data_IF_643413383417
#
_entry.id   IF_643413383417
#
_cell.length_a   1.000
_cell.length_b   1.000
_cell.length_c   1.000
_cell.angle_alpha   90.00
_cell.angle_beta   90.00
_cell.angle_gamma   90.00
#
_symmetry.space_group_name_H-M   'P 1'
#
loop_
_entity.id
_entity.type
_entity.pdbx_description
1 polymer ?
#
# COMPACT_ATOMS: atom_id res chain seq x y z
N UNK A 1 3.15 -3.81 4.89
CA UNK A 1 1.64 -2.97 4.46
C UNK A 1 0.52 -4.11 4.48
N UNK A 2 -0.27 -3.24 3.87
CA UNK A 2 -1.69 -4.56 4.30
C UNK A 2 -2.89 -3.25 3.80
N UNK A 3 -4.51 -3.72 4.32
CA UNK A 3 -5.43 -3.01 3.47
C UNK A 3 -6.29 -3.56 4.87
N UNK A 4 -7.04 -2.69 4.88
CA UNK A 4 -8.65 -2.77 5.98
C UNK A 4 -10.03 -3.11 4.98
N UNK A 5 -11.00 -3.54 5.68
CA UNK A 5 -12.05 -3.61 5.49
C UNK A 5 -13.07 -3.42 6.74
N UNK A 6 -14.33 -3.03 6.48
CA UNK A 6 -15.18 -2.97 6.93
C UNK A 6 -15.85 -4.02 6.86
N UNK A 7 -16.47 -4.32 8.00
CA UNK A 7 -16.89 -6.33 7.92
C UNK A 7 -18.43 -6.36 8.13
N UNK A 8 -19.44 -4.95 8.26
CA UNK A 8 -20.52 -4.80 8.09
C UNK A 8 -20.79 -4.42 6.85
N UNK A 9 -20.17 -3.51 5.93
CA UNK A 9 -20.04 -3.02 4.67
C UNK A 9 -19.79 -4.49 3.96
N UNK A 10 -18.96 -5.48 3.68
CA UNK A 10 -18.58 -6.18 3.69
C UNK A 10 -20.42 -7.44 3.56
N UNK A 11 -20.40 -7.67 4.56
CA UNK A 11 -21.86 -8.26 5.21
C UNK A 11 -23.05 -8.00 4.38
N UNK A 12 -22.98 -6.66 3.83
CA UNK A 12 -24.54 -5.59 3.41
C UNK A 12 -24.06 -5.99 2.20
N UNK A 13 -22.95 -5.85 1.31
CA UNK A 13 -22.62 -6.13 0.19
C UNK A 13 -22.62 -7.27 0.02
N UNK A 14 -22.78 -8.22 0.49
CA UNK A 14 -22.62 -9.77 0.36
C UNK A 14 -21.14 -10.79 -0.31
N UNK A 15 -20.10 -9.35 0.23
CA UNK A 15 -18.74 -10.04 -0.14
C UNK A 15 -17.95 -10.84 0.49
N UNK A 16 -17.35 -12.03 0.54
CA UNK A 16 -16.35 -12.61 1.36
C UNK A 16 -15.02 -11.79 1.73
N UNK A 17 -14.41 -11.63 2.72
CA UNK A 17 -13.63 -10.75 3.33
C UNK A 17 -12.50 -11.33 2.98
N UNK A 18 -11.49 -10.29 1.91
CA UNK A 18 -10.36 -11.39 1.67
C UNK A 18 -9.43 -11.03 2.15
N UNK A 19 -8.56 -12.69 2.04
CA UNK A 19 -7.38 -12.68 2.30
C UNK A 19 -5.46 -12.74 2.26
N UNK A 20 -5.90 -12.05 0.92
CA UNK A 20 -4.70 -11.97 -0.45
C UNK A 20 -4.87 -10.61 -0.87
N UNK A 21 -3.58 -10.05 -1.37
CA UNK A 21 -3.92 -8.85 -2.52
C UNK A 21 -4.70 -9.26 -3.77
N UNK A 22 -4.66 -10.72 -4.90
CA UNK A 22 -5.39 -11.17 -5.60
C UNK A 22 -6.83 -11.66 -5.09
N UNK A 23 -7.03 -12.03 -4.12
CA UNK A 23 -8.56 -11.49 -3.29
C UNK A 23 -9.16 -9.91 -3.74
N UNK A 24 -8.44 -9.33 -3.11
CA UNK A 24 -8.78 -7.57 -3.00
C UNK A 24 -8.98 -7.33 -4.26
N UNK A 25 -8.16 -7.68 -5.54
CA UNK A 25 -8.71 -7.38 -7.12
C UNK A 25 -9.37 -8.51 -7.57
N UNK A 26 -9.79 -9.14 -6.95
CA UNK A 26 -11.45 -10.26 -7.85
C UNK A 26 -12.35 -9.57 -7.90
N UNK A 27 -13.35 -9.68 -9.14
CA UNK A 27 -14.21 -8.71 -9.05
C UNK A 27 -15.08 -8.39 -8.42
N UNK A 28 -15.62 -9.55 -7.40
CA UNK A 28 -16.37 -9.10 -6.48
C UNK A 28 -16.26 -7.71 -5.31
N UNK A 29 -14.76 -7.04 -5.92
CA UNK A 29 -14.81 -5.56 -4.67
C UNK A 29 -14.81 -4.98 -5.99
N UNK A 30 -15.23 -4.99 -7.09
CA UNK A 30 -15.45 -3.61 -8.01
C UNK A 30 -16.09 -2.79 -7.40
N UNK A 31 -15.19 -1.84 -7.88
CA UNK A 31 -15.95 -0.43 -7.09
C UNK A 31 -16.37 -0.34 -5.67
N UNK A 32 -15.76 -0.89 -5.16
CA UNK A 32 -15.81 -1.51 -3.24
C UNK A 32 -14.45 -1.33 -2.84
N UNK A 33 -13.43 -0.67 -3.43
CA UNK A 33 -11.94 -0.67 -2.89
C UNK A 33 -11.47 1.16 -2.76
N UNK A 34 -11.07 1.48 -1.71
CA UNK A 34 -10.71 3.01 -2.26
C UNK A 34 -8.56 2.35 -1.75
N UNK A 35 -8.05 3.47 -2.39
CA UNK A 35 -6.67 3.60 -2.75
C UNK A 35 -6.02 5.32 -2.77
N UNK A 36 -4.54 5.60 -2.03
CA UNK A 36 -3.93 6.91 -2.35
C UNK A 36 -3.46 6.66 -3.59
N UNK A 37 -3.17 7.23 -4.20
CA UNK A 37 -2.53 7.60 -5.24
C UNK A 37 -0.81 7.60 -5.85
N UNK A 38 -0.27 6.03 -5.53
CA UNK A 38 1.11 5.87 -5.41
C UNK A 38 1.99 6.61 -5.60
N UNK A 39 1.63 7.93 -6.69
CA UNK A 39 2.55 8.68 -7.12
C UNK A 39 2.69 10.19 -6.10
N UNK A 40 1.66 9.81 -5.34
CA UNK A 40 1.59 11.36 -4.31
C UNK A 40 1.94 10.57 -2.98
N UNK A 41 1.62 8.89 -2.45
CA UNK A 41 2.06 8.23 -1.74
C UNK A 41 2.98 7.54 -1.23
N UNK A 42 3.83 7.70 -0.67
CA UNK A 42 5.23 6.35 -0.68
C UNK A 42 4.41 5.21 0.11
N UNK A 43 3.90 5.41 0.85
CA UNK A 43 3.10 4.11 1.27
C UNK A 43 2.21 2.83 0.09
N UNK A 44 1.36 3.96 -0.06
CA UNK A 44 1.02 3.41 -1.07
C UNK A 44 1.95 2.69 -2.90
N UNK A 45 2.70 3.56 -3.05
CA UNK A 45 3.80 2.90 -3.86
C UNK A 45 4.70 1.82 -2.90
N UNK A 46 4.86 1.90 -1.91
CA UNK A 46 5.24 0.54 -1.39
C UNK A 46 4.90 -0.64 -1.58
N UNK A 47 3.52 -0.45 -1.18
CA UNK A 47 2.38 -1.35 -1.35
C UNK A 47 2.44 -2.43 -2.69
N UNK A 48 2.11 -1.23 -3.94
CA UNK A 48 3.00 -2.01 -4.75
C UNK A 48 4.10 -2.10 -5.35
N UNK A 49 4.79 -1.96 -4.80
CA UNK A 49 6.10 -2.26 -5.33
C UNK A 49 6.91 -4.35 -4.71
N UNK A 50 6.10 -3.84 -3.16
CA UNK A 50 6.07 -4.88 -1.98
C UNK A 50 5.35 -5.99 -2.79
N UNK A 51 3.90 -6.19 -3.74
CA UNK A 51 3.04 -7.05 -4.69
C UNK A 51 4.33 -6.92 -5.91
N UNK A 52 4.96 -6.51 -6.61
CA UNK A 52 5.39 -6.75 -7.55
C UNK A 52 6.86 -7.53 -7.41
N UNK A 53 7.39 -7.38 -5.98
CA UNK A 53 8.68 -8.04 -5.73
C UNK A 53 8.49 -9.89 -5.16
N UNK A 54 7.13 -9.46 -4.80
CA UNK A 54 6.76 -11.16 -3.88
C UNK A 54 5.59 -11.47 -4.75
N UNK A 55 5.07 -11.00 -5.47
CA UNK A 55 4.69 -12.07 -6.90
C UNK A 55 5.40 -11.84 -8.44
N UNK A 56 5.65 -12.66 -8.95
CA UNK A 56 5.98 -13.04 -10.41
C UNK A 56 5.36 -11.75 -11.38
N UNK A 57 5.98 -10.67 -12.35
CA UNK A 57 6.02 -10.19 -13.14
C UNK A 57 4.77 -9.84 -13.71
N UNK A 58 4.28 -11.36 -14.44
CA UNK A 58 2.67 -10.88 -14.71
C UNK A 58 1.74 -11.04 -13.42
N UNK A 59 1.67 -12.06 -12.85
CA UNK A 59 0.66 -12.03 -11.36
C UNK A 59 0.69 -10.43 -10.86
N UNK A 60 1.94 -10.21 -10.81
CA UNK A 60 1.81 -8.73 -9.69
C UNK A 60 1.15 -7.67 -10.30
N UNK A 61 1.39 -7.71 -11.78
CA UNK A 61 1.00 -6.36 -12.63
C UNK A 61 -0.72 -6.91 -12.80
N UNK A 62 -0.97 -8.14 -13.14
CA UNK A 62 -2.76 -8.25 -12.79
C UNK A 62 -3.53 -8.14 -11.44
N UNK A 63 -2.36 -8.38 -10.55
CA UNK A 63 -3.10 -7.66 -9.26
C UNK A 63 -2.95 -6.17 -8.60
N UNK A 64 -2.23 -5.88 -9.11
CA UNK A 64 -1.71 -4.46 -9.50
C UNK A 64 -3.32 -3.51 -10.03
N UNK A 65 -3.56 -4.07 -12.10
CA UNK A 65 -4.34 -3.68 -12.62
C UNK A 65 -5.86 -4.14 -11.81
N UNK A 66 -5.92 -4.99 -11.29
CA UNK A 66 -7.15 -5.28 -10.60
C UNK A 66 -7.65 -4.71 -9.40
N UNK A 67 -6.91 -4.16 -8.50
CA UNK A 67 -6.79 -3.41 -7.71
C UNK A 67 -6.63 -2.29 -8.11
N UNK A 68 -6.67 -1.83 -9.06
CA UNK A 68 -6.61 -0.18 -9.36
C UNK A 68 -8.03 -0.22 -10.43
N UNK A 69 -8.11 -1.04 -10.98
CA UNK A 69 -9.91 -1.27 -11.59
C UNK A 69 -11.23 -1.18 -10.80
N UNK A 70 -10.59 -1.56 -8.95
CA UNK A 70 -11.17 -1.96 -8.27
C UNK A 70 -11.95 -0.47 -7.57
N UNK A 71 -10.69 0.24 -7.29
CA UNK A 71 -10.77 1.48 -6.62
C UNK A 71 -11.83 2.28 -7.27
N UNK A 72 -13.03 2.88 -6.54
CA UNK A 72 -13.96 3.91 -6.82
C UNK A 72 -14.02 4.85 -6.50
N UNK A 73 -14.29 5.72 -7.56
CA UNK A 73 -13.80 7.27 -8.38
C UNK A 73 -11.97 7.04 -8.45
N UNK A 74 -12.10 8.43 -7.71
CA UNK A 74 -10.35 8.83 -8.27
C UNK A 74 -9.26 8.42 -6.82
N UNK A 75 -8.29 8.45 -7.39
CA UNK A 75 -7.21 7.61 -6.14
C UNK A 75 -7.20 8.99 -5.07
N UNK A 76 -6.96 8.51 -4.12
CA UNK A 76 -7.02 9.85 -2.83
C UNK A 76 -5.60 10.63 -2.85
N UNK A 77 -5.22 11.86 -2.72
CA UNK A 77 -3.95 12.68 -2.96
C UNK A 77 -3.45 11.89 -1.15
N UNK A 78 -3.86 11.80 -0.76
CA UNK A 78 -2.69 10.88 0.69
C UNK A 78 -4.07 9.50 1.37
N UNK A 79 -2.86 8.74 2.02
CA UNK A 79 -2.93 7.94 2.61
C UNK A 79 -3.71 8.00 3.82
N UNK A 80 -3.77 9.23 4.52
CA UNK A 80 -4.60 10.04 5.67
C UNK A 80 -6.05 10.04 5.25
N UNK A 81 -6.72 10.06 3.76
CA UNK A 81 -7.93 9.87 3.66
C UNK A 81 -8.31 8.70 3.22
N UNK A 82 -7.78 7.32 2.97
CA UNK A 82 -8.26 6.28 3.13
C UNK A 82 -9.48 5.63 4.02
N UNK A 83 -9.37 5.96 5.11
CA UNK A 83 -9.89 5.41 6.42
C UNK A 83 -11.00 6.12 6.54
N UNK A 84 -11.24 7.09 6.28
CA UNK A 84 -11.99 8.34 6.32
C UNK A 84 -13.20 8.15 5.08
N UNK A 85 -12.92 8.22 3.88
CA UNK A 85 -13.25 7.27 2.70
C UNK A 85 -14.13 6.45 3.00
N UNK A 86 -13.51 5.19 3.59
CA UNK A 86 -14.23 3.89 3.62
C UNK A 86 -15.17 3.65 4.93
N UNK A 87 -14.98 5.20 6.00
CA UNK A 87 -16.09 5.55 6.76
C UNK A 87 -17.86 5.81 5.95
N UNK A 88 -17.01 7.30 5.02
CA UNK A 88 -18.37 7.90 4.61
C UNK A 88 -18.89 7.02 3.71
N UNK A 89 -18.48 6.48 2.58
CA UNK A 89 -19.19 5.91 1.52
C UNK A 89 -19.78 4.93 1.77
N UNK A 90 -21.02 4.58 1.58
CA UNK A 90 -21.56 3.20 1.76
C UNK A 90 -21.03 1.97 0.87
N UNK A 91 -20.17 2.29 0.11
CA UNK A 91 -19.93 1.71 -1.71
C UNK A 91 -18.93 0.93 -1.01
N UNK A 92 -18.09 2.18 -0.38
CA UNK A 92 -16.68 1.62 -0.29
C UNK A 92 -16.29 0.53 0.61
N UNK A 93 -15.95 -0.76 0.92
CA UNK A 93 -15.58 -1.50 2.06
C UNK A 93 -14.69 -1.48 2.48
N UNK A 94 -13.17 -1.42 1.13
CA UNK A 94 -11.98 -1.72 1.71
C UNK A 94 -11.24 -0.99 0.99
N UNK A 95 -10.01 -0.35 2.27
CA UNK A 95 -8.95 0.35 1.42
C UNK A 95 -7.41 0.14 1.95
N UNK A 96 -6.62 0.31 0.90
CA UNK A 96 -5.12 0.46 0.76
C UNK A 96 -4.42 1.00 1.54
N UNK A 97 -3.93 0.71 3.20
CA UNK A 97 -3.37 1.87 4.07
C UNK A 97 -2.14 1.07 4.90
N UNK A 98 -0.82 1.33 5.40
CA UNK A 98 -0.06 0.96 5.74
C UNK A 98 -0.89 1.32 7.54
N UNK A 99 -0.09 0.04 8.28
CA UNK A 99 -0.72 -0.42 9.56
C UNK A 99 -0.80 0.91 10.11
N UNK A 100 0.23 1.34 10.45
CA UNK A 100 0.02 2.60 11.78
C UNK A 100 -1.03 3.39 11.36
N UNK A 101 -1.05 4.26 10.45
CA UNK A 101 -2.33 4.45 9.78
C UNK A 101 -3.40 4.27 10.00
N UNK A 102 -3.73 3.16 9.74
CA UNK A 102 -4.84 2.41 9.95
C UNK A 102 -5.46 2.51 11.52
N UNK A 103 -4.18 2.20 12.49
CA UNK A 103 -4.56 1.80 14.03
C UNK A 103 -4.92 3.11 14.54
N UNK A 104 -4.05 4.05 13.95
CA UNK A 104 -4.29 5.84 14.59
C UNK A 104 -5.08 6.26 14.17
N UNK A 105 -5.77 6.14 12.84
CA UNK A 105 -7.07 6.96 12.60
C UNK A 105 -8.38 6.28 13.09
N UNK A 106 -7.77 4.91 13.33
CA UNK A 106 -9.42 4.21 13.89
C UNK A 106 -9.95 4.79 15.19
N UNK A 107 -8.57 5.18 16.43
CA UNK A 107 -8.72 5.64 16.91
C UNK A 107 -9.38 7.03 17.53
N UNK A 108 -9.93 7.83 16.07
CA UNK A 108 -10.58 9.05 16.55
C UNK A 108 -12.35 8.47 16.21
N UNK A 109 -12.60 7.45 15.96
CA UNK A 109 -13.97 6.96 15.68
C UNK A 109 -14.15 6.41 17.11
N UNK A 110 -15.48 6.59 17.10
CA UNK A 110 -16.41 5.93 18.60
C UNK A 110 -15.91 4.33 18.44
N UNK A 111 -15.66 3.51 20.27
CA UNK A 111 -15.82 2.59 20.81
C UNK A 111 -16.20 1.52 19.76
N UNK A 112 -17.61 1.63 19.96
CA UNK A 112 -18.30 0.79 19.43
C UNK A 112 -17.88 0.88 17.41
N UNK A 113 -18.05 1.94 16.83
CA UNK A 113 -17.54 2.09 15.25
C UNK A 113 -16.38 1.20 14.70
N UNK A 114 -15.33 1.44 15.90
CA UNK A 114 -13.97 0.86 15.76
C UNK A 114 -14.02 -0.54 15.29
N UNK A 115 -14.86 -1.29 16.27
CA UNK A 115 -15.10 -2.87 16.20
C UNK A 115 -15.46 -3.20 14.54
N UNK A 116 -16.09 -2.65 13.90
CA UNK A 116 -16.07 -2.98 12.44
C UNK A 116 -15.31 -3.21 11.66
N UNK A 117 -13.64 -2.45 12.04
CA UNK A 117 -12.64 -2.39 10.86
C UNK A 117 -11.72 -3.23 11.06
N UNK A 118 -11.40 -4.26 10.24
CA UNK A 118 -10.50 -5.05 10.32
C UNK A 118 -9.39 -4.80 9.22
N UNK A 119 -7.94 -4.70 10.12
CA UNK A 119 -6.54 -4.72 9.40
C UNK A 119 -6.69 -5.71 9.12
N UNK A 120 -6.07 -6.48 7.43
CA UNK A 120 -5.18 -7.51 7.09
C UNK A 120 -4.13 -7.36 6.70
N UNK A 121 -3.40 -8.28 6.85
CA UNK A 121 -1.67 -8.29 6.88
C UNK A 121 -1.47 -9.57 5.83
N UNK A 122 -1.53 -9.45 5.06
CA UNK A 122 -1.07 -10.25 3.51
C UNK A 122 0.32 -10.75 3.62
N UNK A 123 0.72 -12.28 3.44
CA UNK A 123 1.72 -12.49 3.57
C UNK A 123 3.09 -12.29 2.87
N UNK A 124 2.58 -11.94 1.59
CA UNK A 124 3.16 -10.84 0.18
C UNK A 124 3.64 -9.96 0.71
N UNK A 125 2.87 -8.97 1.60
CA UNK A 125 3.37 -7.92 1.50
C UNK A 125 3.48 -7.38 3.10
N UNK A 126 3.70 -8.75 3.96
CA UNK A 126 4.01 -8.39 5.33
C UNK A 126 5.27 -8.35 5.82
N UNK A 127 6.24 -7.19 5.09
CA UNK A 127 7.41 -6.68 5.46
C UNK A 127 7.55 -5.77 6.68
N UNK A 128 8.44 -6.19 7.76
CA UNK A 128 8.46 -5.04 8.41
C UNK A 128 9.80 -4.38 8.51
N UNK A 129 10.21 -3.15 8.20
CA UNK A 129 11.30 -2.33 8.46
C UNK A 129 11.49 -1.79 9.67
N UNK A 130 12.66 -1.47 10.11
CA UNK A 130 12.86 -0.93 11.29
C UNK A 130 12.92 0.95 10.94
N UNK A 131 11.95 1.54 11.35
CA UNK A 131 12.34 3.15 11.14
C UNK A 131 13.65 3.33 11.35
N UNK A 132 14.24 4.36 10.83
CA UNK A 132 15.85 4.66 10.43
C UNK A 132 15.62 5.90 11.70
N UNK A 133 16.40 6.00 12.49
CA UNK A 133 16.97 7.23 13.06
C UNK A 133 18.78 7.38 12.67
N UNK A 134 19.12 8.74 12.73
CA UNK A 134 20.30 9.29 12.51
C UNK A 134 20.36 10.55 13.36
N UNK A 135 22.16 11.35 13.32
CA UNK A 135 22.77 12.50 14.04
C UNK A 135 22.85 13.00 12.58
N UNK A 136 22.73 14.23 12.50
CA UNK A 136 23.11 15.02 11.40
C UNK A 136 24.84 15.23 11.63
N UNK A 137 25.25 15.08 10.52
CA UNK A 137 26.83 15.27 10.99
C UNK A 137 27.74 16.58 11.56
N UNK A 138 26.75 17.41 11.48
CA UNK A 138 27.09 18.65 11.98
C UNK A 138 25.98 19.51 12.95
N UNK A 139 25.24 18.58 13.41
CA UNK A 139 24.53 19.04 14.49
C UNK A 139 25.14 19.52 15.94
N UNK A 140 24.27 20.58 16.29
CA UNK A 140 25.24 21.70 17.40
C UNK A 140 25.01 20.70 18.61
N UNK A 141 24.39 20.47 18.95
CA UNK A 141 24.37 19.46 20.72
C UNK A 141 24.66 17.68 20.08
N UNK A 142 25.60 17.49 19.96
CA UNK A 142 25.70 16.31 19.61
C UNK A 142 25.69 15.61 20.77
N UNK A 143 26.12 15.87 22.01
CA UNK A 143 25.95 14.98 22.95
C UNK A 143 24.43 14.76 23.11
N UNK A 144 23.70 15.61 23.30
CA UNK A 144 21.91 15.53 23.36
C UNK A 144 21.16 14.79 22.39
N UNK A 145 21.83 14.84 20.87
CA UNK A 145 21.16 13.59 20.00
C UNK A 145 21.58 12.46 20.78
N UNK A 146 22.84 12.29 21.02
CA UNK A 146 23.35 10.91 21.42
C UNK A 146 22.69 10.49 22.50
N UNK A 147 22.15 11.01 23.28
CA UNK A 147 21.20 10.95 24.89
C UNK A 147 19.99 10.42 24.06
N UNK A 148 19.45 11.33 23.12
CA UNK A 148 17.88 11.02 22.62
C UNK A 148 18.02 9.72 21.77
N UNK A 149 19.32 9.20 21.17
CA UNK A 149 18.96 7.84 20.32
C UNK A 149 19.26 6.66 21.34
N UNK A 150 19.95 6.85 22.87
CA UNK A 150 20.24 5.78 23.60
C UNK A 150 18.89 5.98 24.07
N UNK A 151 17.57 7.02 24.50
CA UNK A 151 16.72 7.01 25.08
C UNK A 151 15.39 6.05 24.09
N UNK A 152 15.56 6.58 22.60
CA UNK A 152 14.72 6.18 21.78
C UNK A 152 14.94 4.52 21.45
N UNK A 153 15.77 3.81 21.73
CA UNK A 153 16.45 2.61 22.09
C UNK A 153 16.21 2.44 23.11
N UNK A 154 15.75 2.30 23.86
CA UNK A 154 15.51 1.93 25.36
C UNK A 154 14.00 2.04 26.01
N UNK A 155 13.98 2.99 26.80
CA UNK A 155 12.68 2.93 27.71
C UNK A 155 11.44 3.93 26.76
N UNK A 156 12.29 4.77 25.86
CA UNK A 156 11.24 5.57 25.13
C UNK A 156 10.63 4.80 24.13
N UNK A 157 10.69 3.48 24.13
CA UNK A 157 10.05 2.42 22.97
C UNK A 157 8.72 1.90 24.02
N UNK A 158 8.30 2.26 24.94
CA UNK A 158 7.24 2.17 25.53
C UNK A 158 5.99 2.86 25.22
N UNK A 159 6.63 4.12 25.05
CA UNK A 159 5.80 5.18 24.30
C UNK A 159 4.89 4.84 22.94
N UNK A 160 5.55 3.79 21.95
CA UNK A 160 5.33 3.55 20.79
C UNK A 160 4.10 2.36 20.97
N UNK A 161 4.03 1.27 21.83
CA UNK A 161 3.35 0.08 22.06
C UNK A 161 2.13 0.57 23.33
N UNK A 162 2.70 1.66 23.94
CA UNK A 162 1.17 1.64 25.55
C UNK A 162 0.61 2.16 24.93
N UNK A 163 -0.84 2.30 25.37
CA UNK A 163 -1.94 3.04 25.20
C UNK A 163 -1.72 3.98 25.77
N UNK A 164 -2.57 5.15 25.28
CA UNK A 164 -2.96 6.62 26.11
C UNK A 164 -3.12 6.66 27.38
N UNK A 165 -2.15 7.13 27.86
CA UNK A 165 -2.81 7.25 29.41
C UNK A 165 -2.12 6.34 30.48
N UNK A 166 -1.26 5.81 30.33
CA UNK A 166 -0.25 4.58 30.63
C UNK A 166 0.55 5.10 31.45
N UNK A 167 1.42 4.85 32.39
CA UNK A 167 2.05 5.86 33.02
C UNK A 167 2.87 6.35 31.98
N UNK A 168 3.88 5.05 31.48
CA UNK A 168 5.34 4.57 30.31
C UNK A 168 4.91 4.94 28.98
N UNK A 169 3.27 5.43 28.88
CA UNK A 169 2.89 5.63 27.62
C UNK A 169 2.50 7.04 26.89
N UNK A 170 1.79 7.15 26.21
CA UNK A 170 1.57 8.94 25.23
C UNK A 170 0.79 9.56 25.96
N UNK A 171 0.78 10.71 26.24
CA UNK A 171 -0.16 11.98 26.72
C UNK A 171 -1.55 12.07 26.09
N UNK A 172 -1.17 12.65 24.36
CA UNK A 172 -1.90 13.12 23.93
C UNK A 172 -2.75 12.22 23.09
N UNK A 173 -2.36 11.44 22.33
CA UNK A 173 -2.86 10.01 21.32
C UNK A 173 -1.88 8.99 21.50
N UNK A 174 -2.67 7.19 21.16
CA UNK A 174 -1.33 6.17 20.92
C UNK A 174 -0.58 6.75 19.53
N UNK A 175 0.29 6.14 20.01
CA UNK A 175 1.63 6.01 18.85
C UNK A 175 1.19 4.65 17.47
N UNK A 176 0.73 3.85 18.31
CA UNK A 176 0.76 1.99 17.64
C UNK A 176 1.46 1.72 16.44
N UNK A 177 2.84 1.66 16.80
CA UNK A 177 4.26 2.01 16.78
C UNK A 177 4.62 0.41 17.29
N UNK A 178 5.14 -0.75 16.25
CA UNK A 178 5.49 -1.37 16.70
C UNK A 178 7.23 -1.24 17.05
N UNK A 179 7.55 -1.42 18.38
CA UNK A 179 9.11 -1.62 19.11
C UNK A 179 10.02 -2.36 18.31
N UNK A 180 11.14 -2.39 18.12
CA UNK A 180 12.36 -3.16 18.15
C UNK A 180 12.52 -3.85 19.14
N UNK A 181 12.15 -3.36 20.86
CA UNK A 181 12.54 -3.82 21.35
C UNK A 181 11.54 -5.26 21.70
N UNK A 182 12.30 -6.66 21.75
CA UNK A 182 11.51 -7.41 21.62
C UNK A 182 11.04 -8.08 23.11
N UNK A 183 11.47 -7.24 24.37
CA UNK A 183 11.15 -7.86 25.78
C UNK A 183 9.15 -7.38 25.58
N UNK A 184 8.95 -5.80 24.95
CA UNK A 184 8.05 -5.55 24.97
C UNK A 184 6.73 -6.16 24.57
N UNK A 185 6.95 -6.97 23.69
CA UNK A 185 5.88 -7.80 23.24
C UNK A 185 5.34 -9.17 24.09
N UNK A 186 5.78 -9.39 25.52
CA UNK A 186 5.46 -9.82 26.49
C UNK A 186 3.64 -9.52 26.91
N UNK A 187 2.98 -10.32 27.78
CA UNK A 187 1.51 -10.25 28.11
C UNK A 187 1.47 -8.96 28.95
N UNK A 188 1.80 -7.96 29.02
CA UNK A 188 1.76 -6.79 29.82
C UNK A 188 0.12 -6.36 29.01
N UNK A 189 -0.82 -6.39 29.83
CA UNK A 189 -1.95 -6.01 29.16
C UNK A 189 -2.08 -4.20 28.89
N UNK A 190 -1.32 -3.47 28.83
CA UNK A 190 -1.08 -2.39 28.75
C UNK A 190 -0.45 -1.89 27.51
N UNK A 191 0.07 -2.93 26.77
CA UNK A 191 0.82 -2.79 25.68
C UNK A 191 -0.23 -3.29 24.57
N UNK A 192 -0.13 -2.51 23.22
CA UNK A 192 -1.15 -2.40 22.65
C UNK A 192 -0.24 -2.58 20.92
N UNK A 193 -0.68 -3.80 20.73
CA UNK A 193 -0.30 -4.07 19.53
C UNK A 193 -0.74 -5.14 18.37
N UNK A 194 -1.04 -5.21 17.04
CA UNK A 194 -2.00 -6.22 16.27
C UNK A 194 -1.01 -7.70 15.86
N UNK A 195 0.25 -7.52 15.88
CA UNK A 195 0.84 -8.70 15.44
C UNK A 195 2.43 -8.77 16.47
N UNK A 196 3.26 -9.93 17.03
CA UNK A 196 4.19 -9.43 16.72
C UNK A 196 5.31 -9.89 16.15
N UNK A 197 6.39 -8.80 15.26
CA UNK A 197 6.54 -9.33 14.23
C UNK A 197 7.90 -10.47 14.40
N UNK A 198 8.43 -10.32 15.81
CA UNK A 198 9.72 -11.36 15.77
C UNK A 198 9.07 -12.64 15.66
N UNK A 199 7.90 -13.57 15.86
CA UNK A 199 7.02 -14.09 15.36
C UNK A 199 6.72 -14.46 14.40
N UNK A 200 6.97 -13.38 13.33
CA UNK A 200 5.80 -13.57 11.91
C UNK A 200 7.76 -14.80 10.97
N UNK A 201 7.48 -15.58 10.39
CA UNK A 201 8.30 -16.08 9.55
C UNK A 201 7.83 -15.19 7.93
N UNK A 202 9.07 -13.97 7.77
CA UNK A 202 8.95 -13.63 6.77
C UNK A 202 9.19 -14.51 5.41
N UNK A 203 8.22 -14.77 4.65
CA UNK A 203 8.36 -15.81 3.46
C UNK A 203 8.18 -14.12 2.33
N UNK A 204 8.34 -12.95 2.13
CA UNK A 204 8.37 -12.18 1.85
C UNK A 204 10.10 -11.77 1.38
N UNK A 205 9.88 -11.92 0.03
CA UNK A 205 11.82 -11.37 -0.52
C UNK A 205 11.27 -9.75 -0.75
N UNK A 206 12.43 -9.10 -0.37
CA UNK A 206 12.24 -7.61 -0.33
C UNK A 206 14.17 -7.06 -0.68
N UNK A 207 13.95 -6.35 -1.81
CA UNK A 207 15.47 -5.74 -2.12
C UNK A 207 15.31 -4.37 -2.28
N UNK A 208 16.39 -3.77 -1.29
CA UNK A 208 15.94 -2.18 -1.44
C UNK A 208 16.81 -1.67 -2.46
N UNK A 209 17.29 -2.28 -2.84
CA UNK A 209 18.15 -1.88 -3.89
C UNK A 209 17.38 -1.16 -5.85
N UNK A 210 16.81 -2.79 -5.58
CA UNK A 210 15.72 -3.46 -6.69
C UNK A 210 14.86 -1.59 -6.72
N UNK A 211 14.24 -1.72 -5.10
CA UNK A 211 13.42 -0.93 -5.37
C UNK A 211 13.72 0.49 -5.67
N UNK A 212 14.71 0.57 -4.80
CA UNK A 212 15.47 1.92 -5.13
C UNK A 212 15.70 2.85 -7.08
N UNK A 213 16.57 1.24 -7.43
CA UNK A 213 16.27 1.61 -9.02
C UNK A 213 15.42 1.73 -9.88
N UNK A 214 14.55 0.98 -9.36
CA UNK A 214 13.21 0.99 -10.30
C UNK A 214 12.34 2.16 -9.82
N UNK A 215 12.88 2.52 -8.92
CA UNK A 215 11.36 3.49 -8.55
C UNK A 215 10.30 4.64 -9.39
N UNK A 216 11.53 5.21 -10.43
CA UNK A 216 11.16 6.59 -11.50
C UNK A 216 9.87 5.58 -12.42
N UNK A 217 10.52 4.63 -13.25
CA UNK A 217 10.30 3.99 -14.13
C UNK A 217 8.94 3.32 -13.90
N UNK A 218 8.65 2.63 -12.29
CA UNK A 218 7.30 1.88 -11.62
C UNK A 218 6.48 2.66 -11.51
N UNK A 219 7.12 3.73 -10.70
CA UNK A 219 6.32 4.86 -10.61
C UNK A 219 5.56 5.48 -11.83
N UNK A 220 6.22 5.82 -12.77
CA UNK A 220 5.75 6.21 -13.99
C UNK A 220 4.51 4.73 -14.58
N UNK A 221 4.75 3.71 -14.69
CA UNK A 221 4.04 2.40 -15.16
C UNK A 221 2.86 2.62 -14.49
N UNK A 222 2.71 2.86 -12.81
CA UNK A 222 1.54 3.21 -12.31
C UNK A 222 0.61 4.30 -12.27
N UNK A 223 1.48 5.13 -12.88
CA UNK A 223 0.98 6.86 -13.17
C UNK A 223 -0.08 6.39 -14.37
N UNK A 224 0.71 5.88 -15.55
CA UNK A 224 -0.10 5.61 -16.69
C UNK A 224 -0.94 4.52 -16.59
N UNK A 225 -0.65 3.74 -16.37
CA UNK A 225 -1.47 2.51 -15.91
C UNK A 225 -2.83 2.19 -15.30
N UNK A 226 -2.98 3.20 -13.91
CA UNK A 226 -4.08 2.64 -13.01
C UNK A 226 -4.24 4.07 -12.91
N UNK A 227 -3.55 5.13 -12.76
CA UNK A 227 -4.05 6.68 -12.44
C UNK A 227 -4.67 7.30 -13.62
N UNK A 228 -3.63 7.84 -14.04
CA UNK A 228 -3.71 8.49 -15.67
C UNK A 228 -5.28 7.87 -16.70
N UNK A 229 -5.24 6.82 -16.66
CA UNK A 229 -5.79 5.71 -17.23
C UNK A 229 -6.94 5.01 -16.48
N UNK A 230 -7.15 5.36 -15.11
CA UNK A 230 -8.01 4.94 -14.63
C UNK A 230 -9.40 4.61 -14.98
N UNK A 231 -9.87 5.34 -15.19
CA UNK A 231 -11.88 5.71 -16.35
C UNK A 231 -11.31 4.38 -17.44
N UNK A 232 -10.58 4.27 -18.45
CA UNK A 232 -10.91 3.17 -19.29
C UNK A 232 -10.33 2.12 -18.33
N UNK A 233 -9.79 1.74 -17.92
CA UNK A 233 -8.88 0.09 -16.48
C UNK A 233 -10.60 0.15 -16.02
N UNK A 234 -10.95 0.94 -15.72
CA UNK A 234 -12.31 0.61 -14.29
C UNK A 234 -13.42 0.10 -15.84
N UNK A 235 -13.80 0.85 -16.89
CA UNK A 235 -14.40 0.50 -18.32
C UNK A 235 -14.54 -0.54 -18.75
N UNK A 236 -12.78 -1.09 -19.16
CA UNK A 236 -12.34 -2.26 -19.51
C UNK A 236 -12.63 -3.37 -18.39
N UNK A 237 -12.53 -3.53 -16.74
CA UNK A 237 -13.19 -4.30 -15.73
C UNK A 237 -14.52 -4.34 -15.92
N UNK A 238 -15.11 -3.47 -16.07
CA UNK A 238 -16.84 -3.39 -16.06
C UNK A 238 -17.13 -4.27 -16.87
N UNK A 239 -17.20 -4.35 -18.38
CA UNK A 239 -17.02 -4.86 -19.59
C UNK A 239 -16.66 -6.01 -19.65
N UNK A 240 -15.43 -7.00 -19.05
CA UNK A 240 -15.05 -8.01 -18.81
C UNK A 240 -15.50 -8.52 -17.35
N UNK A 241 -16.16 -7.74 -16.70
CA UNK A 241 -17.31 -8.36 -15.80
C UNK A 241 -18.50 -9.00 -16.43
N UNK A 242 -19.07 -7.92 -17.27
CA UNK A 242 -20.16 -8.18 -17.49
C UNK A 242 -20.53 -9.67 -18.45
N UNK A 243 -19.05 -9.39 -19.46
CA UNK A 243 -19.11 -10.84 -20.14
C UNK A 243 -18.53 -12.01 -19.65
N UNK A 244 -18.36 -11.78 -18.28
CA UNK A 244 -17.42 -13.12 -17.78
C UNK A 244 -16.33 -13.68 -18.18
N UNK A 245 -15.52 -12.99 -18.93
CA UNK A 245 -14.25 -13.00 -19.01
C UNK A 245 -13.43 -12.98 -17.92
N UNK A 246 -12.23 -13.78 -18.79
CA UNK A 246 -11.11 -13.66 -17.31
C UNK A 246 -10.33 -12.97 -17.29
N UNK A 247 -10.46 -12.12 -16.47
CA UNK A 247 -9.84 -10.89 -15.98
C UNK A 247 -8.46 -10.60 -16.21
N UNK A 248 -7.98 -11.56 -15.54
CA UNK A 248 -6.64 -11.90 -15.51
C UNK A 248 -5.64 -12.09 -16.74
N UNK A 249 -6.45 -12.52 -17.58
CA UNK A 249 -6.03 -12.81 -18.76
C UNK A 249 -5.66 -11.37 -19.96
N UNK A 250 -6.44 -10.86 -19.61
CA UNK A 250 -6.64 -9.42 -19.97
C UNK A 250 -5.11 -8.23 -19.78
N UNK A 251 -5.27 -8.23 -18.33
CA UNK A 251 -4.22 -7.59 -17.90
C UNK A 251 -3.05 -7.64 -18.24
N UNK A 252 -2.03 -8.65 -18.95
CA UNK A 252 -1.23 -8.86 -18.98
C UNK A 252 -0.69 -8.56 -20.43
N UNK A 253 -1.43 -8.46 -21.37
CA UNK A 253 -1.71 -7.68 -22.49
C UNK A 253 -1.48 -6.19 -22.52
N UNK A 254 -1.86 -5.53 -21.85
CA UNK A 254 -2.25 -3.75 -21.13
C UNK A 254 -0.13 -3.33 -21.09
N UNK A 255 0.28 -4.67 -20.76
CA UNK A 255 1.96 -3.72 -20.13
C UNK A 255 2.74 -2.99 -21.63
N UNK A 256 2.92 -2.27 -21.83
CA UNK A 256 4.16 -1.70 -22.58
C UNK A 256 5.18 -2.38 -22.67
N UNK A 257 5.63 -3.39 -22.10
CA UNK A 257 7.26 -3.76 -21.72
C UNK A 257 7.00 -5.12 -20.78
N UNK A 258 7.90 -5.62 -21.49
CA UNK A 258 8.36 -7.25 -21.01
C UNK A 258 8.85 -6.73 -19.52
N UNK A 259 9.00 -7.67 -18.62
CA UNK A 259 10.34 -7.83 -17.11
C UNK A 259 11.48 -7.61 -17.46
N UNK A 260 11.87 -8.48 -18.66
CA UNK A 260 13.11 -8.17 -19.37
C UNK A 260 13.44 -6.70 -19.67
N UNK A 261 12.56 -6.29 -20.45
CA UNK A 261 12.74 -4.85 -21.26
C UNK A 261 12.41 -3.65 -20.12
N UNK A 262 11.69 -4.09 -19.11
CA UNK A 262 11.40 -3.00 -18.09
C UNK A 262 12.93 -2.81 -17.46
N UNK A 263 13.70 -3.84 -17.09
CA UNK A 263 14.84 -3.44 -16.19
C UNK A 263 16.04 -3.58 -17.25
N UNK A 264 15.99 -3.38 -18.49
CA UNK A 264 16.66 -2.70 -19.17
C UNK A 264 16.86 -1.87 -19.57
N UNK A 265 15.74 -0.73 -19.55
CA UNK A 265 15.22 0.86 -19.43
C UNK A 265 15.37 1.29 -18.09
N UNK A 266 15.43 0.57 -17.11
CA UNK A 266 15.42 1.15 -15.74
C UNK A 266 17.24 1.79 -15.58
N UNK A 267 18.13 0.83 -16.64
CA UNK A 267 19.75 0.92 -16.76
C UNK A 267 19.89 1.80 -17.76
N UNK A 268 18.46 2.10 -18.73
CA UNK A 268 18.88 3.31 -19.97
C UNK A 268 18.47 4.88 -18.96
N UNK A 269 17.65 4.49 -18.30
CA UNK A 269 17.59 5.94 -17.86
C UNK A 269 18.41 6.65 -16.98
N UNK A 270 19.03 5.91 -16.01
CA UNK A 270 20.42 6.19 -15.38
C UNK A 270 21.03 7.38 -15.87
N UNK A 271 21.17 7.06 -17.25
CA UNK A 271 22.15 7.46 -18.50
C UNK A 271 21.32 9.32 -19.21
N UNK A 272 20.48 9.06 -18.68
CA UNK A 272 19.72 10.09 -19.93
C UNK A 272 18.89 11.07 -19.89
N UNK A 273 18.64 12.26 -20.95
CA UNK A 273 18.33 13.79 -20.84
C UNK A 273 16.56 13.34 -20.64
N UNK A 274 16.17 14.60 -20.25
CA UNK A 274 14.84 14.58 -19.90
C UNK A 274 13.52 14.44 -21.07
N UNK A 275 14.44 14.78 -22.61
CA UNK A 275 13.61 14.46 -23.85
C UNK A 275 13.17 13.46 -24.05
N UNK A 276 14.01 12.08 -23.18
CA UNK A 276 13.34 10.65 -23.61
C UNK A 276 12.57 10.33 -22.72
N UNK A 277 12.75 11.08 -21.38
CA UNK A 277 11.66 10.85 -20.50
C UNK A 277 10.61 11.41 -20.88
N UNK A 278 10.38 12.52 -21.39
CA UNK A 278 9.05 13.14 -21.79
C UNK A 278 8.14 12.47 -22.97
N UNK A 279 9.14 12.15 -23.63
CA UNK A 279 8.83 10.68 -24.41
C UNK A 279 7.95 9.57 -23.99
N UNK A 280 9.10 9.18 -23.22
CA UNK A 280 7.80 7.71 -22.66
C UNK A 280 7.21 7.96 -21.83
N UNK A 281 7.19 9.44 -21.18
CA UNK A 281 5.69 9.11 -20.70
C UNK A 281 4.30 9.13 -21.37
N UNK A 282 4.71 9.86 -22.82
CA UNK A 282 3.61 10.04 -23.89
C UNK A 282 3.15 8.66 -24.36
N UNK A 283 4.39 7.88 -24.78
CA UNK A 283 4.18 6.78 -25.74
C UNK A 283 3.52 5.62 -24.76
N UNK A 284 3.98 5.76 -23.11
CA UNK A 284 3.38 5.10 -22.30
C UNK A 284 1.81 5.17 -22.54
N UNK A 285 1.61 6.46 -22.03
CA UNK A 285 0.30 6.95 -21.44
C UNK A 285 -0.68 6.23 -22.94
N UNK A 286 0.00 7.12 -24.11
CA UNK A 286 -1.40 6.28 -25.34
C UNK A 286 -1.42 5.11 -25.23
N UNK A 287 -0.39 4.15 -24.86
CA UNK A 287 -0.31 3.22 -25.13
C UNK A 287 -1.41 2.19 -24.22
N UNK A 288 -1.25 2.62 -22.26
CA UNK A 288 -2.75 2.33 -22.01
C UNK A 288 -3.88 2.56 -22.25
N UNK A 289 -3.97 3.61 -22.86
CA UNK A 289 -5.17 4.42 -23.59
C UNK A 289 -6.07 3.55 -24.31
N UNK A 290 -5.23 3.13 -25.50
CA UNK A 290 -5.30 2.71 -26.92
C UNK A 290 -5.75 0.74 -26.45
N UNK A 291 -4.46 0.19 -25.40
CA UNK A 291 -4.87 -0.92 -25.18
C UNK A 291 -6.37 -1.35 -24.29
N UNK A 292 -6.33 -0.28 -23.25
CA UNK A 292 -7.57 -0.56 -22.61
C UNK A 292 -9.04 -0.27 -23.44
N UNK A 293 -8.98 1.22 -24.80
CA UNK A 293 -10.52 0.93 -25.82
C UNK A 293 -10.10 -0.69 -26.25
N UNK A 294 -8.65 -0.62 -26.49
CA UNK A 294 -9.07 -1.73 -27.70
C UNK A 294 -9.73 -3.34 -26.59
N UNK A 295 -9.09 -3.21 -25.84
CA UNK A 295 -10.11 -4.56 -24.76
C UNK A 295 -11.44 -4.00 -24.53
N UNK A 296 -12.33 -2.71 -24.44
CA UNK A 296 -13.53 -2.54 -24.30
C UNK A 296 -14.39 -2.91 -25.46
N UNK A 297 -13.78 -2.75 -26.53
CA UNK A 297 -14.18 -2.88 -27.85
C UNK A 297 -14.71 -4.30 -27.92
N UNK A 298 -14.05 -5.36 -27.65
CA UNK A 298 -14.13 -7.00 -27.57
C UNK A 298 -15.05 -7.55 -27.22
#
# INVERSE_FOLDING_TARGET
>A
FGFFCDMEKLKKLGILAPVSWESLGSPQFFGHLTSADPTTSSSSYMTYDLILQNLKWDTGWETIFSLGANVRGDFLHSSKKVLGHVHEDPQVACGVVIDYLFFLQREEFKPAEQKRYRYFLPKETGLFTADPVAIVARAKNKEMAVRFIDYLLSEGQHLLIKRKGHPLGPVDRGLHRLPVLRTLYSKDPGNEFYVNPFDLVSGVTFDPKVSAEKKALFSLLLKKGIVDNHDNLVKCARRAIDKKLVEKALFRKVLPVTEKQFYVKVKELKTSNKLLWDRLQYVWNKHFHDAYNALYRK
#
